data_IF_401484661241
#
_entry.id   IF_401484661241
#
_cell.length_a   1.000
_cell.length_b   1.000
_cell.length_c   1.000
_cell.angle_alpha   90.00
_cell.angle_beta   90.00
_cell.angle_gamma   90.00
#
_symmetry.space_group_name_H-M   'P 1'
#
loop_
_entity.id
_entity.type
_entity.pdbx_description
1 polymer ?
#
# COMPACT_ATOMS: atom_id res chain seq x y z
N UNK A 1 -3.43 -25.41 -29.42
CA UNK A 1 -2.51 -24.37 -28.51
C UNK A 1 -2.64 -22.84 -28.45
N UNK A 2 -3.06 -22.81 -27.62
CA UNK A 2 -3.40 -21.18 -27.11
C UNK A 2 -2.31 -21.06 -26.23
N UNK A 3 -0.93 -20.34 -26.72
CA UNK A 3 0.26 -20.00 -25.39
C UNK A 3 -0.33 -18.75 -25.13
N UNK A 4 -0.05 -18.80 -23.59
CA UNK A 4 -0.58 -18.45 -22.65
C UNK A 4 0.00 -16.68 -22.38
N UNK A 5 -0.72 -15.96 -23.07
CA UNK A 5 -0.94 -14.46 -23.10
C UNK A 5 -0.60 -14.06 -22.00
N UNK A 6 -1.60 -14.16 -20.91
CA UNK A 6 -1.45 -14.06 -19.52
C UNK A 6 -0.59 -14.35 -18.90
N UNK A 7 0.66 -15.46 -19.19
CA UNK A 7 1.60 -15.75 -18.56
C UNK A 7 2.57 -14.20 -18.73
N UNK A 8 2.47 -14.32 -20.43
CA UNK A 8 3.83 -13.42 -20.41
C UNK A 8 3.22 -11.57 -19.85
N UNK A 9 1.87 -11.34 -19.55
CA UNK A 9 1.42 -10.05 -19.40
C UNK A 9 1.57 -9.63 -17.89
N UNK A 10 2.01 -11.08 -16.84
CA UNK A 10 2.08 -10.88 -15.81
C UNK A 10 4.34 -10.72 -15.75
N UNK A 11 4.49 -11.53 -16.22
CA UNK A 11 5.65 -11.78 -16.57
C UNK A 11 6.51 -9.89 -17.06
N UNK A 12 5.72 -9.75 -17.49
CA UNK A 12 6.37 -8.19 -17.98
C UNK A 12 5.74 -7.06 -17.26
N UNK A 13 4.61 -7.12 -16.59
CA UNK A 13 4.38 -6.27 -14.98
C UNK A 13 5.61 -6.27 -14.04
N UNK A 14 5.84 -7.46 -13.81
CA UNK A 14 7.14 -8.11 -13.10
C UNK A 14 8.02 -7.62 -13.29
N UNK A 15 8.49 -7.29 -14.40
CA UNK A 15 10.38 -7.30 -15.27
C UNK A 15 9.78 -5.24 -15.10
N UNK A 16 8.69 -4.67 -15.67
CA UNK A 16 8.84 -3.55 -15.52
C UNK A 16 8.57 -2.78 -14.44
N UNK A 17 7.80 -3.39 -13.48
CA UNK A 17 7.86 -2.91 -11.44
C UNK A 17 9.43 -3.43 -11.06
N UNK A 18 10.33 -4.09 -11.46
CA UNK A 18 11.31 -4.33 -11.22
C UNK A 18 13.10 -3.65 -11.67
N UNK A 19 12.58 -3.02 -13.00
CA UNK A 19 13.27 -2.47 -13.76
C UNK A 19 13.12 -0.87 -13.81
N UNK A 20 11.75 -0.29 -13.50
CA UNK A 20 11.54 1.17 -13.50
C UNK A 20 11.99 1.69 -12.27
N UNK A 21 12.85 2.55 -12.38
CA UNK A 21 12.92 4.18 -11.51
C UNK A 21 11.91 4.75 -12.09
N UNK A 22 11.23 5.17 -11.38
CA UNK A 22 10.09 6.11 -11.25
C UNK A 22 10.75 7.41 -10.77
N UNK A 23 10.10 8.77 -12.24
CA UNK A 23 10.69 9.74 -12.30
C UNK A 23 10.08 10.39 -11.49
N UNK A 24 8.62 10.35 -10.93
CA UNK A 24 7.51 11.16 -10.96
C UNK A 24 6.93 10.29 -9.23
N UNK A 25 6.24 10.93 -8.66
CA UNK A 25 5.33 9.96 -7.70
C UNK A 25 4.09 9.75 -8.62
N UNK A 26 3.32 10.52 -10.08
CA UNK A 26 2.68 9.98 -10.62
C UNK A 26 2.69 8.91 -11.72
N UNK A 27 4.02 8.31 -11.66
CA UNK A 27 4.09 7.38 -12.32
C UNK A 27 3.99 5.95 -11.43
N UNK A 28 4.90 6.50 -10.41
CA UNK A 28 4.98 5.01 -9.68
C UNK A 28 3.39 4.94 -9.06
N UNK A 29 2.42 5.91 -8.88
CA UNK A 29 0.79 5.80 -8.24
C UNK A 29 0.24 5.10 -9.60
N UNK A 30 0.43 5.41 -10.80
CA UNK A 30 -0.35 4.46 -11.70
C UNK A 30 0.16 3.19 -12.28
N UNK A 31 1.89 2.68 -11.70
CA UNK A 31 2.18 1.82 -12.04
C UNK A 31 1.74 0.74 -10.70
N UNK A 32 1.61 1.31 -9.82
CA UNK A 32 0.62 0.53 -8.18
C UNK A 32 -0.73 0.36 -8.36
N UNK A 33 -1.09 1.37 -9.22
CA UNK A 33 -2.47 0.60 -9.21
C UNK A 33 -2.94 -0.28 -10.37
N UNK A 34 -1.84 -0.45 -11.43
CA UNK A 34 -1.54 -1.18 -12.62
C UNK A 34 -1.40 -2.51 -11.97
N UNK A 35 -0.43 -2.52 -11.12
CA UNK A 35 -0.43 -3.87 -10.05
C UNK A 35 -1.31 -4.24 -9.41
N UNK A 36 -2.10 -3.71 -8.58
CA UNK A 36 -3.57 -3.89 -8.02
C UNK A 36 -4.62 -4.52 -9.02
N UNK A 37 -5.37 -3.97 -10.00
CA UNK A 37 -5.83 -4.14 -11.14
C UNK A 37 -5.44 -5.37 -11.55
N UNK A 38 -3.84 -6.07 -11.94
CA UNK A 38 -3.46 -7.10 -12.68
C UNK A 38 -3.54 -8.24 -11.47
N UNK A 39 -3.39 -8.36 -10.17
CA UNK A 39 -2.96 -8.96 -9.32
C UNK A 39 -4.22 -9.52 -8.17
N UNK A 40 -5.46 -8.68 -8.43
CA UNK A 40 -6.56 -8.01 -7.61
C UNK A 40 -7.60 -8.25 -8.35
N UNK A 41 -9.03 -8.25 -7.79
CA UNK A 41 -10.24 -8.45 -8.17
C UNK A 41 -10.84 -6.84 -8.38
N UNK A 42 -9.78 -5.79 -7.76
CA UNK A 42 -10.07 -4.53 -7.56
C UNK A 42 -10.10 -3.77 -9.25
N UNK A 43 -11.63 -2.87 -9.13
CA UNK A 43 -11.19 -1.95 -10.07
C UNK A 43 -10.44 -0.80 -10.00
N UNK A 44 -9.92 -0.23 -11.23
CA UNK A 44 -9.52 0.85 -10.91
C UNK A 44 -10.17 1.86 -10.07
N UNK A 45 -9.45 2.93 -9.67
CA UNK A 45 -9.99 3.95 -8.89
C UNK A 45 -10.77 5.24 -9.58
N UNK A 46 -12.13 5.13 -8.87
CA UNK A 46 -12.69 6.40 -9.73
C UNK A 46 -12.02 8.01 -9.80
N UNK A 47 -11.25 8.25 -8.75
CA UNK A 47 -11.07 9.57 -8.50
C UNK A 47 -9.80 9.37 -8.59
N UNK A 48 -8.81 10.43 -8.88
CA UNK A 48 -7.15 10.84 -9.35
C UNK A 48 -7.07 11.04 -7.34
N UNK A 49 -6.01 9.93 -7.02
CA UNK A 49 -5.35 10.05 -6.21
C UNK A 49 -4.42 10.95 -5.59
N UNK A 50 -4.60 11.74 -4.36
CA UNK A 50 -3.77 13.01 -4.19
C UNK A 50 -2.99 12.55 -2.77
N UNK A 51 -1.79 12.49 -2.92
CA UNK A 51 -0.63 12.31 -2.03
C UNK A 51 -0.51 13.91 -1.57
N UNK A 52 -0.59 13.42 -0.10
CA UNK A 52 0.41 14.98 1.13
C UNK A 52 1.24 14.51 1.68
N UNK A 53 1.99 14.96 1.72
CA UNK A 53 3.37 14.63 2.84
C UNK A 53 3.17 15.64 3.98
N UNK A 54 2.80 15.11 5.09
CA UNK A 54 3.05 16.02 6.59
C UNK A 54 3.83 15.14 7.83
N UNK A 55 4.00 15.86 8.73
CA UNK A 55 5.06 15.23 9.32
C UNK A 55 4.35 14.02 10.27
N UNK A 56 5.00 13.07 10.93
CA UNK A 56 4.62 12.22 12.01
C UNK A 56 3.69 12.36 12.52
N UNK A 57 3.86 13.95 13.60
CA UNK A 57 3.32 14.16 14.81
C UNK A 57 1.93 14.93 14.43
N UNK A 58 1.85 15.46 13.21
CA UNK A 58 0.57 15.82 12.64
C UNK A 58 -0.77 14.61 11.97
N UNK A 59 0.41 13.58 11.68
CA UNK A 59 -0.28 12.52 11.20
C UNK A 59 -0.57 11.72 12.23
N UNK A 60 -0.13 11.94 13.26
CA UNK A 60 -0.48 10.81 14.37
C UNK A 60 -1.30 11.39 14.94
N UNK A 61 -1.90 13.15 15.16
CA UNK A 61 -2.79 13.41 15.99
C UNK A 61 -4.07 13.58 14.81
N UNK A 62 -3.86 13.83 13.61
CA UNK A 62 -5.28 13.52 12.75
C UNK A 62 -5.89 11.99 12.91
N UNK A 63 -4.89 10.74 12.54
CA UNK A 63 -5.51 9.28 12.57
C UNK A 63 -5.85 8.32 14.06
N UNK A 64 -4.74 9.09 14.94
CA UNK A 64 -5.14 8.59 15.82
C UNK A 64 -5.43 9.55 17.55
N UNK A 65 -5.13 10.89 17.19
CA UNK A 65 -5.73 11.70 18.52
C UNK A 65 -4.41 11.70 19.61
N UNK A 66 -3.62 11.06 19.25
CA UNK A 66 -2.20 10.95 20.03
C UNK A 66 -0.69 10.31 19.61
N UNK A 67 -0.16 10.56 20.00
CA UNK A 67 1.42 9.70 19.18
C UNK A 67 0.84 8.13 19.32
N UNK A 68 1.54 8.01 18.16
CA UNK A 68 1.07 6.94 17.14
C UNK A 68 2.34 6.35 15.96
N UNK A 69 3.03 5.30 15.62
CA UNK A 69 3.78 4.99 14.87
C UNK A 69 3.44 4.67 13.36
N UNK A 70 2.15 5.27 12.91
CA UNK A 70 1.63 5.25 11.66
C UNK A 70 2.63 5.88 10.99
N UNK A 71 2.34 5.33 9.71
CA UNK A 71 3.37 5.97 8.67
C UNK A 71 2.95 6.73 7.30
N UNK A 72 1.35 6.65 7.01
CA UNK A 72 0.88 6.69 5.99
C UNK A 72 -1.19 6.75 6.43
N UNK A 73 -2.09 7.49 6.08
CA UNK A 73 -3.10 7.48 6.47
C UNK A 73 -4.38 7.65 5.42
N UNK A 74 -5.24 7.27 4.91
CA UNK A 74 -6.42 7.20 4.53
C UNK A 74 -7.48 7.49 5.14
N UNK A 75 -7.76 9.42 5.14
CA UNK A 75 -8.74 9.62 5.78
C UNK A 75 -10.35 9.25 5.30
N UNK A 76 -11.20 8.76 5.86
CA UNK A 76 -12.65 8.37 5.72
C UNK A 76 -13.70 9.23 4.79
N UNK A 77 -13.15 10.43 4.76
CA UNK A 77 -13.96 11.50 4.64
C UNK A 77 -13.17 11.85 3.25
N UNK A 78 -12.34 12.07 2.90
CA UNK A 78 -11.80 12.28 2.09
C UNK A 78 -11.25 11.10 0.85
N UNK A 79 -12.15 10.98 0.45
CA UNK A 79 -12.37 9.62 -0.20
C UNK A 79 -10.80 9.20 -1.39
N UNK A 80 -10.14 10.28 -1.61
CA UNK A 80 -8.87 9.75 -3.03
C UNK A 80 -7.53 10.63 -2.47
N UNK A 81 -7.81 11.12 -1.01
CA UNK A 81 -6.65 11.63 -0.42
C UNK A 81 -5.54 10.58 0.56
N UNK A 82 -4.38 10.62 0.26
CA UNK A 82 -3.35 9.87 1.08
C UNK A 82 -2.51 10.46 1.77
N UNK A 83 -2.47 10.65 2.95
CA UNK A 83 -1.29 11.75 4.07
C UNK A 83 -0.80 10.55 3.77
N UNK A 84 0.97 10.21 3.70
CA UNK A 84 1.90 10.31 3.72
C UNK A 84 3.16 10.97 4.91
N UNK A 85 3.98 10.43 5.99
CA UNK A 85 4.99 11.14 6.60
C UNK A 85 6.14 11.50 5.65
N UNK A 86 6.56 12.63 6.00
CA UNK A 86 7.88 13.65 5.23
C UNK A 86 9.09 12.32 5.14
N UNK A 87 9.35 11.30 6.10
CA UNK A 87 10.53 10.70 6.05
C UNK A 87 10.24 9.32 4.97
N UNK A 88 9.08 9.06 4.40
CA UNK A 88 8.87 8.08 3.59
C UNK A 88 9.48 8.72 2.08
N UNK A 89 9.96 7.46 1.81
CA UNK A 89 10.63 7.75 0.15
C UNK A 89 10.23 6.52 -0.87
N UNK A 90 8.57 6.41 -1.17
CA UNK A 90 8.64 5.67 -2.33
C UNK A 90 8.98 5.61 -3.18
N UNK A 91 9.78 7.06 -3.96
CA UNK A 91 10.50 6.71 -5.44
C UNK A 91 11.34 5.40 -5.19
N UNK A 92 12.35 5.65 -4.23
CA UNK A 92 13.67 4.64 -4.08
C UNK A 92 13.42 3.39 -2.89
N UNK A 93 12.54 3.41 -2.46
CA UNK A 93 12.02 2.22 -1.33
C UNK A 93 10.86 1.64 -1.53
N UNK A 94 11.42 0.06 -2.32
CA UNK A 94 10.08 -0.66 -2.37
C UNK A 94 9.52 -0.77 -0.89
N UNK A 95 9.89 -0.87 -0.02
CA UNK A 95 9.21 -0.61 1.20
C UNK A 95 7.76 0.53 1.54
N UNK A 96 8.34 1.42 1.12
CA UNK A 96 7.49 2.71 1.00
C UNK A 96 6.65 2.60 0.33
N UNK A 97 7.24 2.05 -1.51
CA UNK A 97 5.73 1.57 -2.43
C UNK A 97 4.84 0.74 -1.67
N UNK A 98 5.16 -0.32 -1.00
CA UNK A 98 4.22 -1.35 -0.33
C UNK A 98 2.93 -0.39 0.81
N UNK A 99 3.26 0.64 1.54
CA UNK A 99 2.80 1.29 2.03
C UNK A 99 2.03 2.11 1.26
N UNK A 100 2.50 2.52 0.08
CA UNK A 100 1.98 3.32 -0.56
C UNK A 100 0.44 2.26 -1.33
N UNK A 101 0.82 1.23 -1.37
CA UNK A 101 -0.50 0.14 -2.29
C UNK A 101 -0.85 -0.19 -1.34
N UNK A 102 -0.55 -0.08 -0.25
CA UNK A 102 -1.76 -0.56 0.69
C UNK A 102 -2.95 0.93 0.74
N UNK A 103 -2.19 1.95 1.57
CA UNK A 103 -2.84 3.21 1.54
C UNK A 103 -3.97 3.31 0.25
N UNK A 104 -3.60 3.01 -1.35
CA UNK A 104 -4.29 3.18 -2.46
C UNK A 104 -5.41 2.04 -2.39
N UNK A 105 -5.30 1.02 -1.92
CA UNK A 105 -6.30 0.15 -1.55
C UNK A 105 -7.04 0.51 -0.66
N UNK A 106 -7.10 1.01 0.15
CA UNK A 106 -7.89 1.81 1.08
C UNK A 106 -8.88 2.87 0.27
N UNK A 107 -8.13 3.65 -0.08
CA UNK A 107 -9.26 4.30 -1.56
C UNK A 107 -9.86 3.98 -2.41
N UNK A 108 -9.56 2.85 -3.19
CA UNK A 108 -10.30 1.90 -3.83
C UNK A 108 -11.63 1.01 -3.32
N UNK A 109 -11.14 0.65 -1.80
CA UNK A 109 -12.31 0.64 -1.11
C UNK A 109 -13.23 1.02 -0.62
N UNK A 110 -12.86 2.58 -0.47
CA UNK A 110 -13.87 3.03 -0.16
C UNK A 110 -14.40 3.59 -1.53
N UNK A 111 -13.76 3.87 -2.53
CA UNK A 111 -15.26 3.81 -3.64
C UNK A 111 -16.08 3.33 -3.88
N UNK A 112 -15.13 1.79 -3.83
CA UNK A 112 -16.61 0.97 -4.18
C UNK A 112 -17.37 -0.27 -2.99
N UNK A 113 -17.66 0.91 -1.83
CA UNK A 113 -18.21 0.34 -0.68
C UNK A 113 -17.75 -1.17 -0.19
N UNK A 114 -16.47 -1.44 -0.54
CA UNK A 114 -15.90 -2.92 -0.15
C UNK A 114 -16.35 -3.08 1.47
N UNK A 115 -17.01 -4.24 1.99
CA UNK A 115 -17.37 -4.66 3.17
C UNK A 115 -18.47 -3.66 4.28
N UNK A 116 -19.07 -3.23 3.06
CA UNK A 116 -20.14 -1.84 3.57
C UNK A 116 -21.02 -2.55 4.84
N UNK A 117 -21.59 -3.93 3.95
CA UNK A 117 -22.76 -4.95 5.04
C UNK A 117 -22.45 -5.37 6.13
N UNK A 118 -21.08 -4.55 6.47
CA UNK A 118 -20.73 -5.29 7.92
C UNK A 118 -20.88 -4.27 8.91
N UNK A 119 -20.68 -4.55 9.93
CA UNK A 119 -20.62 -3.60 11.02
C UNK A 119 -19.54 -2.80 11.13
N UNK A 120 -19.11 -1.36 11.65
CA UNK A 120 -17.96 -0.55 11.71
C UNK A 120 -16.78 -1.30 12.37
N UNK A 121 -16.98 -2.24 12.97
CA UNK A 121 -15.56 -2.82 13.41
C UNK A 121 -15.13 -3.82 12.59
N UNK A 122 -16.06 -4.73 12.07
CA UNK A 122 -16.13 -5.90 11.07
C UNK A 122 -15.45 -5.35 9.32
N UNK A 123 -16.23 -4.24 9.56
CA UNK A 123 -15.88 -3.70 8.56
C UNK A 123 -14.85 -3.27 8.19
N UNK A 124 -14.38 -2.29 9.23
CA UNK A 124 -12.38 -1.79 9.17
C UNK A 124 -11.51 -3.47 9.28
N UNK A 125 -12.03 -4.46 10.47
CA UNK A 125 -10.95 -5.24 9.93
C UNK A 125 -10.79 -5.63 8.83
N UNK A 126 -12.13 -6.17 8.07
CA UNK A 126 -11.82 -6.82 6.67
C UNK A 126 -11.11 -5.81 5.63
N UNK A 127 -11.40 -4.34 5.88
CA UNK A 127 -10.57 -3.55 4.78
C UNK A 127 -8.98 -3.64 4.89
N UNK A 128 -9.19 -3.76 6.01
CA UNK A 128 -7.35 -3.96 6.82
C UNK A 128 -6.98 -4.59 6.44
N UNK A 129 -7.31 -5.94 6.94
CA UNK A 129 -6.71 -7.54 6.66
C UNK A 129 -6.48 -7.77 4.98
N UNK A 130 -7.63 -7.50 4.11
CA UNK A 130 -7.44 -7.60 2.61
C UNK A 130 -5.78 -6.10 2.24
N UNK A 131 -6.21 -5.44 2.75
CA UNK A 131 -5.18 -4.18 2.45
C UNK A 131 -3.56 -4.86 2.42
N UNK A 132 -3.45 -5.48 3.79
CA UNK A 132 -2.02 -6.20 4.39
C UNK A 132 -2.16 -7.55 3.36
N UNK A 133 -2.55 -7.74 3.12
CA UNK A 133 -2.69 -9.35 2.46
C UNK A 133 -2.36 -8.79 0.78
N UNK A 134 -2.63 -7.89 0.64
CA UNK A 134 -2.05 -7.42 -1.02
C UNK A 134 -0.74 -6.90 -0.73
N UNK A 135 -0.52 -5.91 0.32
CA UNK A 135 0.69 -5.24 0.51
C UNK A 135 1.90 -6.28 0.19
N UNK A 136 1.63 -7.62 1.08
CA UNK A 136 2.41 -8.54 1.47
C UNK A 136 2.78 -9.63 -0.12
N UNK A 137 1.86 -10.06 -0.33
CA UNK A 137 1.80 -10.11 -1.99
C UNK A 137 2.85 -9.49 -2.87
N UNK A 138 2.91 -8.21 -3.11
CA UNK A 138 3.45 -6.71 -3.26
C UNK A 138 4.91 -7.68 -3.03
N UNK A 139 5.31 -7.00 -1.88
CA UNK A 139 6.47 -7.20 -1.51
C UNK A 139 7.24 -8.38 -1.13
N UNK A 140 6.32 -9.28 -1.39
CA UNK A 140 7.13 -11.16 -1.70
C UNK A 140 7.59 -11.50 -3.32
N UNK A 141 7.08 -10.05 -3.92
CA UNK A 141 7.87 -9.90 -5.84
C UNK A 141 9.24 -9.42 -5.77
N UNK A 142 9.13 -9.05 -4.72
CA UNK A 142 10.94 -8.47 -4.55
C UNK A 142 11.67 -8.95 -3.39
N UNK A 143 11.10 -10.35 -2.89
CA UNK A 143 11.68 -10.86 -2.05
C UNK A 143 11.94 -10.58 -0.45
N UNK A 144 10.90 -9.58 -0.29
CA UNK A 144 10.13 -8.62 0.77
C UNK A 144 9.26 -9.40 1.57
N UNK A 145 9.17 -9.15 3.03
CA UNK A 145 8.13 -9.61 3.80
C UNK A 145 7.67 -8.30 4.93
N UNK A 146 6.07 -7.88 4.98
CA UNK A 146 5.90 -7.24 6.25
C UNK A 146 5.34 -8.40 7.25
N UNK A 147 5.90 -7.52 8.77
CA UNK A 147 5.29 -8.47 9.73
C UNK A 147 4.10 -8.17 10.46
N UNK A 148 3.70 -9.07 10.57
CA UNK A 148 1.89 -8.94 11.20
C UNK A 148 1.85 -9.21 12.71
N UNK A 149 1.54 -8.04 13.68
CA UNK A 149 1.22 -8.34 15.07
C UNK A 149 -0.24 -7.79 15.74
N UNK A 150 -1.35 -8.58 16.10
CA UNK A 150 -2.58 -8.11 16.44
C UNK A 150 -3.43 -7.85 14.87
N UNK A 151 -3.13 -8.08 14.08
CA UNK A 151 -4.13 -7.54 12.77
C UNK A 151 -3.58 -6.66 12.17
N UNK A 152 -2.32 -5.75 12.43
CA UNK A 152 -1.72 -4.60 12.39
C UNK A 152 -0.76 -4.95 11.30
N UNK A 153 -0.04 -4.03 10.79
CA UNK A 153 1.45 -4.32 10.11
C UNK A 153 2.59 -3.81 11.66
N UNK A 154 3.06 -4.49 12.08
CA UNK A 154 4.15 -3.88 13.14
C UNK A 154 5.67 -3.36 12.35
N UNK A 155 6.22 -2.11 12.72
CA UNK A 155 7.47 -1.83 12.52
C UNK A 155 8.32 -2.31 13.08
N UNK A 156 9.54 -2.94 12.52
CA UNK A 156 10.78 -3.76 13.10
C UNK A 156 11.77 -2.20 13.84
N UNK A 157 11.59 -2.24 15.15
CA UNK A 157 13.34 -1.60 15.73
C UNK A 157 14.04 -2.28 15.13
N UNK A 158 14.64 -1.82 14.10
CA UNK A 158 16.23 -1.76 13.73
C UNK A 158 17.17 -1.79 14.54
N UNK A 159 17.84 -2.92 15.18
CA UNK A 159 18.50 -2.68 15.79
C UNK A 159 19.87 -2.60 15.30
N UNK A 160 20.68 -1.93 15.00
CA UNK A 160 21.98 -0.96 14.25
C UNK A 160 22.94 -2.84 14.24
N UNK A 161 22.62 -3.47 14.32
CA UNK A 161 23.46 -4.96 14.43
C UNK A 161 22.80 -6.30 13.28
N UNK A 162 21.08 -6.03 13.48
CA UNK A 162 20.68 -7.05 12.58
C UNK A 162 20.53 -6.84 11.09
N UNK A 163 21.45 -7.41 10.01
CA UNK A 163 21.45 -7.75 8.42
C UNK A 163 20.39 -8.19 8.16
N UNK A 164 19.19 -8.39 8.33
CA UNK A 164 17.79 -9.01 8.06
C UNK A 164 16.78 -8.13 7.31
N UNK A 165 17.28 -7.71 5.82
CA UNK A 165 17.00 -6.94 4.93
C UNK A 165 15.71 -7.82 4.50
N UNK A 166 15.04 -8.68 5.10
CA UNK A 166 14.29 -9.20 4.63
C UNK A 166 12.59 -8.56 5.19
N UNK A 167 12.90 -7.80 5.92
CA UNK A 167 11.75 -7.44 6.47
C UNK A 167 11.22 -5.72 6.63
N UNK A 168 10.42 -5.57 5.74
CA UNK A 168 9.78 -3.87 6.01
C UNK A 168 8.64 -4.32 7.61
#
# INVERSE_FOLDING_TARGET
>A
MKKNNFSLVFNFIKYILSIMKFETLNELILALILWITTYTNYPEPQNQIIIESISQKSLSELACGRPCEIMAYTPVNEKSKIYLIDELDPLNDVCHQGILLHEIIHVIQEENNFASDYENKTKKHLREMNALVNHNIFLSQYGKKILYSNGFAAKFKKNSNSINDLYC
#
